data_IF_502943200157
#
_entry.id   IF_502943200157
#
_cell.length_a   1.000
_cell.length_b   1.000
_cell.length_c   1.000
_cell.angle_alpha   90.00
_cell.angle_beta   90.00
_cell.angle_gamma   90.00
#
_symmetry.space_group_name_H-M   'P 1'
#
loop_
_entity.id
_entity.type
_entity.pdbx_description
1 polymer ?
#
# COMPACT_ATOMS: atom_id res chain seq x y z
N UNK A 1 -4.53 5.50 2.96
CA UNK A 1 -4.94 4.02 2.02
C UNK A 1 -3.82 3.50 2.33
N UNK A 2 -3.76 2.13 1.90
CA UNK A 2 -3.30 0.74 2.60
C UNK A 2 -3.23 -0.54 1.21
N UNK A 3 -1.62 -1.17 1.04
CA UNK A 3 -1.20 -1.67 0.12
C UNK A 3 -0.18 -3.18 0.40
N UNK A 4 -0.55 -4.28 0.22
CA UNK A 4 0.21 -5.37 1.00
C UNK A 4 0.72 -6.36 -0.19
N UNK A 5 2.25 -6.45 -0.20
CA UNK A 5 3.03 -7.06 -1.23
C UNK A 5 3.62 -8.24 -0.68
N UNK A 6 3.02 -9.11 -1.00
CA UNK A 6 3.94 -10.75 -0.34
C UNK A 6 5.37 -10.90 -0.76
N UNK A 7 6.24 -11.19 -0.40
CA UNK A 7 7.54 -11.76 -0.77
C UNK A 7 8.06 -12.67 -0.29
N UNK A 8 9.03 -13.62 -0.44
CA UNK A 8 9.00 -15.08 -0.29
C UNK A 8 8.76 -15.09 1.19
N UNK A 9 9.66 -14.22 2.44
CA UNK A 9 9.77 -14.90 4.09
C UNK A 9 8.69 -13.27 4.31
N UNK A 10 8.46 -12.29 3.84
CA UNK A 10 8.16 -11.00 4.38
C UNK A 10 6.76 -10.57 3.82
N UNK A 11 5.45 -9.94 4.22
CA UNK A 11 5.02 -9.03 3.57
C UNK A 11 5.42 -7.48 3.59
N UNK A 12 5.37 -6.79 2.60
CA UNK A 12 5.64 -5.29 2.77
C UNK A 12 4.33 -4.27 2.46
N UNK A 13 3.77 -3.71 4.03
CA UNK A 13 2.67 -3.11 3.88
C UNK A 13 2.83 -1.66 4.00
N UNK A 14 2.40 -0.94 2.97
CA UNK A 14 2.85 0.54 2.36
C UNK A 14 1.46 1.18 3.08
N UNK A 15 1.23 2.07 3.53
CA UNK A 15 0.29 2.51 4.40
C UNK A 15 0.60 4.74 4.68
N UNK A 16 -0.18 5.20 4.00
CA UNK A 16 -0.23 6.67 4.04
C UNK A 16 -1.51 7.32 5.10
N UNK A 17 -1.11 7.00 6.00
CA UNK A 17 -1.38 7.50 7.83
C UNK A 17 0.08 8.28 8.15
N UNK A 18 -0.09 8.98 9.65
CA UNK A 18 1.16 10.12 10.19
C UNK A 18 0.94 8.33 11.45
N UNK A 19 2.30 7.74 10.63
CA UNK A 19 2.82 6.87 10.87
C UNK A 19 4.48 7.36 10.97
N UNK A 20 4.30 7.73 12.17
CA UNK A 20 6.42 8.21 12.58
C UNK A 20 6.84 7.14 12.32
N UNK A 21 8.01 7.05 12.00
CA UNK A 21 9.29 6.09 11.76
C UNK A 21 9.62 5.54 13.73
N UNK A 22 9.70 3.92 13.41
CA UNK A 22 9.95 3.61 14.55
C UNK A 22 8.33 3.12 15.46
N UNK A 23 7.46 3.89 15.45
CA UNK A 23 6.39 3.25 15.57
C UNK A 23 6.06 2.10 15.38
N UNK A 24 5.60 1.58 16.93
CA UNK A 24 5.15 -0.14 17.19
C UNK A 24 3.63 0.13 16.17
N UNK A 25 3.59 -0.95 15.42
CA UNK A 25 1.98 -1.50 14.94
C UNK A 25 1.64 -3.27 14.90
N UNK A 26 0.84 -3.14 14.43
CA UNK A 26 0.27 -4.60 14.91
C UNK A 26 -0.17 -5.28 13.49
N UNK A 27 0.43 -5.84 13.13
CA UNK A 27 -0.12 -7.15 11.45
C UNK A 27 -1.25 -7.64 12.11
N UNK A 28 -2.26 -7.79 11.23
CA UNK A 28 -3.66 -8.56 11.11
C UNK A 28 -3.33 -8.99 9.82
N UNK A 29 -3.98 -10.58 10.23
CA UNK A 29 -4.16 -11.94 9.05
C UNK A 29 -5.22 -12.30 8.95
N UNK A 30 -6.24 -12.25 8.14
CA UNK A 30 -7.43 -12.54 7.52
C UNK A 30 -7.13 -13.91 6.25
N UNK A 31 -8.34 -14.49 6.55
CA UNK A 31 -8.46 -15.50 5.60
C UNK A 31 -9.64 -15.45 4.55
N UNK A 32 -9.67 -16.75 3.38
CA UNK A 32 -10.57 -16.12 2.25
C UNK A 32 -12.14 -15.79 2.78
N UNK A 33 -12.26 -15.80 3.92
CA UNK A 33 -13.60 -15.49 4.35
C UNK A 33 -13.27 -14.57 5.29
N UNK A 34 -12.62 -13.69 5.60
CA UNK A 34 -12.01 -12.49 5.91
C UNK A 34 -12.40 -12.62 7.74
N UNK A 35 -12.37 -13.99 7.96
CA UNK A 35 -11.85 -14.45 9.35
C UNK A 35 -10.56 -14.13 9.89
N UNK A 36 -10.39 -13.50 11.01
CA UNK A 36 -9.17 -13.27 11.51
C UNK A 36 -8.05 -14.89 11.82
N UNK A 37 -7.14 -14.98 11.41
CA UNK A 37 -6.31 -16.35 11.50
C UNK A 37 -5.49 -16.75 12.95
N UNK A 38 -4.63 -15.24 13.48
CA UNK A 38 -3.91 -15.27 14.20
C UNK A 38 -3.62 -14.10 15.39
N UNK A 39 -3.73 -14.25 16.55
CA UNK A 39 -3.50 -13.17 17.44
C UNK A 39 -2.46 -11.69 16.31
N UNK A 40 -2.17 -10.90 16.87
CA UNK A 40 -1.61 -9.82 16.08
C UNK A 40 -0.55 -10.02 16.32
N UNK A 41 0.50 -9.83 15.65
CA UNK A 41 2.13 -10.00 15.15
C UNK A 41 2.58 -8.53 15.28
N UNK A 42 3.44 -8.17 16.57
CA UNK A 42 3.55 -6.77 16.41
C UNK A 42 5.34 -6.85 15.59
N UNK A 43 5.18 -5.73 14.68
CA UNK A 43 6.12 -4.92 14.08
C UNK A 43 6.10 -3.51 14.47
N UNK A 44 7.15 -2.78 13.26
CA UNK A 44 7.77 -1.90 13.36
C UNK A 44 7.63 -0.99 12.00
N UNK A 45 6.83 0.67 11.83
CA UNK A 45 7.45 0.85 10.59
C UNK A 45 8.47 1.79 10.72
N UNK A 46 9.24 0.80 9.44
CA UNK A 46 10.40 1.03 8.72
C UNK A 46 10.99 0.83 7.11
N UNK A 47 10.81 1.21 6.54
CA UNK A 47 11.34 2.90 6.45
C UNK A 47 9.89 3.47 7.16
N UNK A 48 9.53 4.74 6.51
CA UNK A 48 8.92 6.03 6.75
C UNK A 48 7.52 5.10 5.72
N UNK A 49 6.59 4.96 6.26
CA UNK A 49 5.38 4.37 5.63
C UNK A 49 5.01 2.99 5.29
N UNK A 50 6.21 2.04 6.15
CA UNK A 50 5.98 1.02 5.74
C UNK A 50 6.55 0.09 6.87
N UNK A 51 5.80 -1.20 6.62
CA UNK A 51 6.10 -2.28 7.85
C UNK A 51 6.11 -3.52 7.01
N UNK A 52 7.25 -3.93 7.27
CA UNK A 52 7.09 -5.47 7.39
C UNK A 52 6.22 -6.51 8.42
N UNK A 53 5.63 -7.29 7.76
CA UNK A 53 5.16 -8.48 8.47
C UNK A 53 5.97 -9.83 7.74
N UNK A 54 5.55 -10.86 9.04
CA UNK A 54 6.24 -12.09 8.31
C UNK A 54 4.86 -12.41 7.25
N UNK A 55 5.75 -13.11 6.58
CA UNK A 55 4.49 -14.19 5.23
C UNK A 55 3.87 -15.52 6.07
N UNK A 56 2.09 -15.27 5.82
CA UNK A 56 1.92 -15.53 6.24
C UNK A 56 0.83 -17.00 5.83
N UNK A 57 1.32 -18.38 5.40
CA UNK A 57 0.81 -19.48 4.83
C UNK A 57 -0.71 -19.61 4.27
N UNK A 58 -1.60 -19.09 4.93
CA UNK A 58 -3.11 -18.79 4.96
C UNK A 58 -3.90 -17.64 4.85
N UNK A 59 -3.27 -16.64 4.93
CA UNK A 59 -3.26 -15.25 4.71
C UNK A 59 -3.84 -14.65 3.68
N UNK A 60 -5.31 -14.55 3.07
CA UNK A 60 -5.27 -13.14 1.54
C UNK A 60 -5.31 -12.25 1.75
N UNK A 61 -5.90 -11.86 3.00
CA UNK A 61 -5.86 -10.56 3.66
C UNK A 61 -5.38 -9.71 4.59
N UNK A 62 -4.91 -8.70 4.93
CA UNK A 62 -4.07 -8.26 5.94
C UNK A 62 -4.60 -7.08 6.17
N UNK A 63 -4.00 -6.28 7.23
CA UNK A 63 -4.41 -5.10 7.76
C UNK A 63 -3.71 -4.76 8.93
N UNK A 64 -3.07 -3.22 9.33
CA UNK A 64 -2.60 -2.99 10.61
C UNK A 64 -3.45 -2.21 11.54
N UNK A 65 -2.78 -2.36 12.60
CA UNK A 65 -3.45 -1.54 13.89
C UNK A 65 -2.62 -0.98 14.64
N UNK A 66 -2.74 -0.20 15.52
CA UNK A 66 -1.83 1.04 15.95
C UNK A 66 -1.87 0.26 17.78
N UNK A 67 -2.85 -0.54 18.01
CA UNK A 67 -2.51 -1.03 19.40
C UNK A 67 -3.62 -2.37 19.25
N UNK A 68 -3.40 -2.72 19.87
CA UNK A 68 -3.02 -5.23 19.49
C UNK A 68 -4.67 -5.20 19.46
N UNK A 69 -5.35 -4.74 20.45
CA UNK A 69 -6.97 -5.34 20.27
C UNK A 69 -7.86 -4.25 19.86
N UNK A 70 -7.46 -3.34 19.10
CA UNK A 70 -8.14 -2.50 18.16
C UNK A 70 -8.89 -2.85 16.80
N UNK A 71 -10.28 -2.54 17.03
CA UNK A 71 -11.10 -3.20 15.84
C UNK A 71 -10.78 -2.79 14.66
N UNK A 72 -10.54 -4.19 13.74
CA UNK A 72 -9.97 -4.00 12.36
C UNK A 72 -11.05 -2.76 11.43
N UNK A 73 -11.05 -1.76 11.18
CA UNK A 73 -11.94 -0.77 10.00
C UNK A 73 -11.79 -1.30 8.54
N UNK A 74 -10.98 -1.91 8.00
CA UNK A 74 -10.54 -2.47 6.84
C UNK A 74 -9.51 -3.44 6.94
N UNK A 75 -9.71 -4.23 5.58
CA UNK A 75 -8.67 -5.20 5.54
C UNK A 75 -8.51 -4.47 3.77
N UNK A 76 -7.12 -5.12 3.58
CA UNK A 76 -7.02 -4.94 1.90
C UNK A 76 -6.61 -6.45 1.28
N UNK A 77 -6.75 -6.93 0.41
CA UNK A 77 -5.88 -8.45 -0.65
C UNK A 77 -4.48 -8.17 -0.64
N UNK A 78 -3.97 -9.11 -0.06
CA UNK A 78 -2.12 -9.79 -0.34
C UNK A 78 -1.83 -9.27 -1.46
N UNK A 79 -1.31 -8.69 -2.13
CA UNK A 79 -0.45 -8.98 -3.45
C UNK A 79 0.79 -10.00 -3.65
N UNK A 80 0.43 -11.31 -3.94
CA UNK A 80 1.48 -11.99 -4.02
C UNK A 80 2.53 -11.94 -5.28
N UNK A 81 3.79 -11.52 -4.48
CA UNK A 81 4.95 -11.32 -5.12
C UNK A 81 5.84 -12.94 -5.23
N UNK A 82 5.93 -13.56 -4.30
CA UNK A 82 6.09 -15.24 -4.20
C UNK A 82 6.79 -15.88 -5.27
N UNK A 83 5.63 -15.59 -6.16
CA UNK A 83 5.97 -16.64 -7.34
C UNK A 83 6.42 -15.50 -8.68
N UNK A 84 7.91 -15.50 -8.57
CA UNK A 84 8.45 -16.05 -9.63
C UNK A 84 8.09 -17.20 -10.11
N UNK A 85 7.16 -17.34 -10.85
CA UNK A 85 6.53 -18.34 -11.44
C UNK A 85 7.07 -18.48 -12.66
N UNK A 86 8.58 -19.92 -13.04
CA UNK A 86 9.01 -19.87 -14.07
C UNK A 86 7.81 -20.14 -14.94
N UNK A 87 6.63 -20.09 -14.88
CA UNK A 87 5.71 -20.01 -15.88
C UNK A 87 4.74 -18.85 -15.92
N UNK A 88 5.15 -17.44 -15.14
CA UNK A 88 4.97 -16.28 -15.66
C UNK A 88 6.30 -15.50 -16.11
N UNK A 89 7.26 -16.02 -16.18
CA UNK A 89 8.83 -15.29 -17.01
C UNK A 89 8.75 -15.95 -18.74
N UNK A 90 7.86 -17.08 -18.47
CA UNK A 90 7.73 -17.65 -19.63
C UNK A 90 6.46 -17.09 -20.43
N UNK A 91 5.41 -16.56 -20.25
CA UNK A 91 4.09 -16.10 -20.44
C UNK A 91 4.75 -14.58 -20.78
N UNK A 92 5.50 -14.22 -20.20
CA UNK A 92 5.60 -12.41 -20.18
C UNK A 92 5.14 -11.00 -19.15
N UNK A 93 4.02 -12.14 -18.63
CA UNK A 93 3.30 -11.13 -17.92
C UNK A 93 3.22 -11.73 -16.62
N UNK A 94 4.33 -10.22 -16.17
CA UNK A 94 4.18 -10.07 -14.73
C UNK A 94 3.93 -8.70 -14.30
N UNK A 95 2.22 -8.25 -14.47
CA UNK A 95 2.21 -7.31 -13.53
C UNK A 95 2.64 -6.59 -12.50
N UNK A 96 3.79 -6.22 -12.31
CA UNK A 96 3.71 -6.03 -11.18
C UNK A 96 2.82 -4.86 -10.55
N UNK A 97 2.13 -4.41 -9.97
CA UNK A 97 1.13 -2.80 -9.39
C UNK A 97 2.16 -2.90 -8.00
N UNK A 98 2.00 -1.62 -8.07
CA UNK A 98 2.22 -0.64 -7.07
C UNK A 98 1.22 0.61 -6.93
N UNK A 99 0.76 0.54 -5.57
CA UNK A 99 -0.19 1.64 -4.95
C UNK A 99 0.58 2.45 -4.36
N UNK A 100 0.78 3.52 -4.47
CA UNK A 100 0.87 4.96 -3.66
C UNK A 100 -0.20 6.05 -3.33
N UNK A 101 -0.30 6.11 -2.45
CA UNK A 101 -1.40 7.46 -1.81
C UNK A 101 -0.29 8.65 -1.28
N UNK A 102 -0.22 9.87 -2.22
CA UNK A 102 -0.12 11.01 -1.78
C UNK A 102 -0.59 12.35 -1.17
N UNK A 103 -0.41 12.95 -0.86
CA UNK A 103 -0.40 14.08 -0.15
C UNK A 103 -1.28 15.24 -1.39
N UNK A 104 -2.59 15.68 -0.72
CA UNK A 104 -3.41 16.71 -1.66
C UNK A 104 -2.61 17.43 -2.54
N UNK A 105 -2.48 17.66 -3.74
CA UNK A 105 -1.64 18.11 -4.69
C UNK A 105 -2.11 19.69 -4.75
N UNK A 106 -2.99 20.31 -4.11
CA UNK A 106 -3.32 21.70 -3.97
C UNK A 106 -2.60 22.14 -2.82
N UNK A 107 -2.61 23.52 -2.71
CA UNK A 107 -2.23 24.20 -1.16
C UNK A 107 -1.09 25.02 -2.23
N UNK A 108 -0.23 26.22 -1.55
CA UNK A 108 0.89 26.97 -1.78
C UNK A 108 2.31 26.51 -2.32
N UNK A 109 2.65 25.18 -1.72
CA UNK A 109 3.81 24.30 -1.83
C UNK A 109 3.85 23.95 -3.39
N UNK A 110 5.19 23.80 -4.43
CA UNK A 110 5.17 23.52 -5.26
C UNK A 110 5.34 22.03 -5.34
N UNK A 111 4.15 21.14 -4.85
CA UNK A 111 3.85 19.97 -4.95
C UNK A 111 3.94 19.28 -6.11
N UNK A 112 3.53 19.68 -7.35
CA UNK A 112 3.48 19.32 -8.89
C UNK A 112 4.96 19.18 -8.84
N UNK A 113 6.02 19.85 -8.13
CA UNK A 113 7.41 19.45 -8.78
C UNK A 113 7.48 18.08 -7.90
N UNK A 114 6.95 17.52 -7.15
CA UNK A 114 7.51 16.50 -6.05
C UNK A 114 6.75 15.43 -6.91
N UNK A 115 5.21 15.50 -7.49
CA UNK A 115 4.69 14.83 -8.08
C UNK A 115 5.46 13.87 -9.54
N UNK A 116 5.73 14.98 -10.39
CA UNK A 116 6.76 14.69 -11.47
C UNK A 116 8.27 14.27 -11.26
N UNK A 117 8.98 14.49 -10.23
CA UNK A 117 9.88 14.01 -9.65
C UNK A 117 9.85 12.47 -9.44
N UNK A 118 9.02 12.32 -8.80
CA UNK A 118 8.23 10.60 -8.03
C UNK A 118 8.11 10.21 -9.31
N UNK A 119 7.34 10.74 -10.98
CA UNK A 119 6.80 9.55 -11.89
C UNK A 119 8.38 9.47 -12.61
N UNK A 120 9.20 10.35 -12.80
CA UNK A 120 10.32 10.42 -13.52
C UNK A 120 11.37 9.15 -12.67
N UNK A 121 11.42 9.31 -11.43
CA UNK A 121 12.11 8.26 -10.93
C UNK A 121 11.43 6.98 -11.12
N UNK A 122 10.25 6.48 -11.07
CA UNK A 122 9.34 5.49 -11.51
C UNK A 122 9.22 5.17 -12.49
N UNK A 123 9.86 6.23 -13.57
CA UNK A 123 9.97 5.70 -14.82
C UNK A 123 11.20 4.89 -15.21
N UNK A 124 12.65 5.38 -14.82
CA UNK A 124 13.38 4.89 -14.54
C UNK A 124 13.39 3.71 -14.05
N UNK A 125 13.07 3.56 -12.86
CA UNK A 125 13.39 2.44 -12.29
C UNK A 125 12.40 0.80 -13.34
N UNK A 126 11.71 1.72 -14.22
CA UNK A 126 10.88 0.48 -15.16
C UNK A 126 9.65 0.42 -15.56
N UNK A 127 8.81 1.38 -14.72
CA UNK A 127 7.59 1.47 -14.45
C UNK A 127 6.63 2.22 -15.85
N UNK A 128 6.08 1.50 -16.70
CA UNK A 128 5.67 1.50 -17.75
C UNK A 128 4.50 2.20 -18.09
N UNK A 129 3.53 1.68 -17.03
CA UNK A 129 1.90 1.74 -16.66
C UNK A 129 1.69 3.33 -15.47
N UNK A 130 0.72 4.27 -15.28
CA UNK A 130 0.45 5.08 -14.07
C UNK A 130 -0.93 5.12 -13.97
N UNK A 131 -1.30 4.91 -13.00
CA UNK A 131 -2.82 4.83 -13.22
C UNK A 131 -3.25 6.17 -11.57
N UNK A 132 -3.92 7.27 -12.13
CA UNK A 132 -3.72 8.16 -10.72
C UNK A 132 -5.59 7.91 -10.40
N UNK A 133 -5.61 7.99 -9.53
CA UNK A 133 -6.54 8.16 -8.67
C UNK A 133 -7.29 9.14 -7.47
N UNK A 134 -8.07 9.86 -7.82
CA UNK A 134 -8.26 10.47 -6.84
C UNK A 134 -9.46 9.88 -5.56
N UNK A 135 -8.70 9.67 -4.16
CA UNK A 135 -9.97 8.78 -2.85
C UNK A 135 -10.85 9.90 -2.81
N UNK A 136 -10.35 11.71 -2.59
CA UNK A 136 -11.20 12.45 -1.84
C UNK A 136 -10.75 13.63 -2.49
N UNK A 137 -12.09 14.52 -2.84
CA UNK A 137 -12.22 15.73 -3.32
C UNK A 137 -13.26 16.06 -2.51
N UNK A 138 -12.75 17.46 -1.93
CA UNK A 138 -13.49 18.21 -0.94
C UNK A 138 -14.43 18.97 -1.84
N UNK A 139 -15.93 19.33 -0.99
CA UNK A 139 -16.87 19.67 -1.67
C UNK A 139 -17.21 21.10 -2.82
N UNK A 140 -15.28 22.18 -2.48
CA UNK A 140 -15.24 23.01 -2.99
C UNK A 140 -14.29 22.69 -4.42
N UNK A 141 -13.43 21.65 -4.26
CA UNK A 141 -12.91 21.02 -5.10
C UNK A 141 -13.31 20.64 -6.59
N UNK A 142 -14.54 20.16 -6.30
CA UNK A 142 -15.44 19.19 -6.44
C UNK A 142 -16.08 20.22 -7.27
N UNK A 143 -16.43 21.37 -6.61
CA UNK A 143 -17.41 22.63 -7.73
C UNK A 143 -16.28 23.26 -9.12
N UNK A 144 -15.02 23.08 -8.52
CA UNK A 144 -14.08 23.83 -9.74
C UNK A 144 -13.66 22.41 -10.73
N UNK A 145 -13.85 21.36 -10.62
CA UNK A 145 -13.53 20.59 -11.75
C UNK A 145 -14.52 20.42 -12.86
N UNK A 146 -15.78 21.54 -12.82
CA UNK A 146 -16.97 21.15 -13.91
C UNK A 146 -16.53 21.91 -14.89
N UNK A 147 -15.48 23.35 -14.39
CA UNK A 147 -15.01 24.03 -15.75
C UNK A 147 -14.05 23.54 -16.70
N UNK A 148 -13.41 22.34 -17.06
CA UNK A 148 -12.66 21.71 -18.00
C UNK A 148 -14.05 20.94 -18.86
#
# INVERSE_FOLDING_TARGET
MLGVYAYPSYSAVTFEEEAHYGRTVFCRYFDEHRIELNLPVESLVFPEYVVHCCKHSEAVYMSITYRRYEKVNFQVPIMDRTGMSMLSAIRGIEEYKLSLCLSPIFGSETKWLLLVEMFEHYKLQGVEHFYLYIQSIDDYSRKMSFFL
#
